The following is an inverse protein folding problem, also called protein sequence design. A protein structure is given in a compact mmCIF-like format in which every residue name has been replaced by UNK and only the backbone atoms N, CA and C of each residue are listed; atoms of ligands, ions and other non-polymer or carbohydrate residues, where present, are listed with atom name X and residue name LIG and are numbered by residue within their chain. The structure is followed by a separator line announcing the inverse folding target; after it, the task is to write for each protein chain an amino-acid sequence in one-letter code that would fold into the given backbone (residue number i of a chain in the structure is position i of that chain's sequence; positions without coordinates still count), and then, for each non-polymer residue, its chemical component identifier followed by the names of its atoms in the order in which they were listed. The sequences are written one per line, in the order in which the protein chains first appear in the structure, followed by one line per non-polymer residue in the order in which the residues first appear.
data_IF_259266261035
#
_entry.id   IF_259266261035
#
_cell.length_a   1.000
_cell.length_b   1.000
_cell.length_c   1.000
_cell.angle_alpha   90.00
_cell.angle_beta   90.00
_cell.angle_gamma   90.00
#
_symmetry.space_group_name_H-M   'P 1'
#
loop_
_entity.id
_entity.type
_entity.pdbx_description
1 polymer ?
#
# COMPACT_ATOMS: atom_id res chain seq x y z
N UNK A 1 -43.65 -21.85 -25.51
CA UNK A 1 -44.30 -20.29 -25.52
C UNK A 1 -44.24 -19.83 -23.85
N UNK A 2 -44.91 -20.20 -23.15
CA UNK A 2 -44.89 -19.75 -21.53
C UNK A 2 -43.46 -19.98 -20.97
N UNK A 3 -43.18 -21.58 -21.29
CA UNK A 3 -41.84 -21.52 -20.47
C UNK A 3 -40.40 -21.07 -21.33
N UNK A 4 -40.70 -20.64 -22.60
CA UNK A 4 -39.55 -19.81 -23.22
C UNK A 4 -39.31 -18.53 -22.86
N UNK A 5 -40.73 -17.71 -22.87
CA UNK A 5 -40.67 -16.51 -22.20
C UNK A 5 -40.28 -16.31 -20.94
N UNK A 6 -40.66 -17.11 -19.93
CA UNK A 6 -39.70 -16.86 -18.76
C UNK A 6 -38.52 -17.46 -18.46
N UNK A 7 -38.19 -18.29 -19.28
CA UNK A 7 -36.47 -18.57 -19.33
C UNK A 7 -35.83 -17.23 -20.11
N UNK A 8 -36.43 -16.34 -21.08
CA UNK A 8 -35.92 -15.70 -21.59
C UNK A 8 -35.84 -14.45 -20.50
N UNK A 9 -36.87 -14.24 -19.97
CA UNK A 9 -36.64 -13.11 -19.01
C UNK A 9 -36.06 -13.27 -17.62
N UNK A 10 -35.73 -14.57 -17.07
CA UNK A 10 -34.60 -14.90 -16.38
C UNK A 10 -33.05 -14.88 -16.67
N UNK A 11 -33.27 -15.19 -18.20
CA UNK A 11 -32.08 -14.41 -18.46
C UNK A 11 -31.51 -13.20 -18.57
N UNK A 12 -32.30 -12.40 -19.40
CA UNK A 12 -31.92 -10.98 -19.16
C UNK A 12 -32.03 -10.71 -17.90
N UNK A 13 -32.56 -10.56 -16.75
CA UNK A 13 -32.87 -10.13 -15.24
C UNK A 13 -31.27 -10.25 -14.71
N UNK A 14 -31.07 -11.57 -14.73
CA UNK A 14 -29.65 -12.26 -14.10
C UNK A 14 -28.65 -11.67 -14.90
N UNK A 15 -28.61 -11.34 -16.03
CA UNK A 15 -27.84 -10.30 -17.31
C UNK A 15 -27.54 -8.73 -16.77
N UNK A 16 -28.34 -8.24 -16.69
CA UNK A 16 -28.63 -6.76 -15.71
C UNK A 16 -28.08 -6.50 -14.93
N UNK A 17 -28.31 -7.45 -14.09
CA UNK A 17 -28.02 -7.80 -11.97
C UNK A 17 -26.82 -7.80 -12.13
N UNK A 18 -25.90 -8.78 -12.62
CA UNK A 18 -24.32 -8.68 -13.05
C UNK A 18 -24.52 -7.80 -13.26
N UNK A 19 -24.31 -7.38 -14.47
CA UNK A 19 -24.00 -5.59 -15.08
C UNK A 19 -23.99 -4.86 -14.16
N UNK A 20 -24.99 -4.58 -13.89
CA UNK A 20 -25.57 -3.22 -12.57
C UNK A 20 -24.39 -3.48 -11.93
N UNK A 21 -24.13 -5.19 -10.54
CA UNK A 21 -22.90 -5.21 -10.21
C UNK A 21 -21.63 -4.40 -10.52
N UNK A 22 -21.39 -4.98 -11.43
CA UNK A 22 -20.16 -4.89 -11.65
C UNK A 22 -19.63 -3.53 -12.08
N UNK A 23 -20.80 -2.31 -12.82
CA UNK A 23 -20.19 -1.01 -12.94
C UNK A 23 -20.55 -0.27 -11.57
N UNK A 24 -21.35 -0.67 -10.70
CA UNK A 24 -21.49 -0.34 -9.54
C UNK A 24 -19.85 -0.41 -8.64
N UNK A 25 -19.35 -1.38 -8.66
CA UNK A 25 -18.01 -1.25 -8.10
C UNK A 25 -16.63 -0.60 -8.93
N UNK A 26 -16.98 -0.16 -10.48
CA UNK A 26 -16.08 0.68 -10.91
C UNK A 26 -16.39 2.15 -10.33
N UNK A 27 -17.72 2.29 -10.04
CA UNK A 27 -18.97 3.85 -10.00
C UNK A 27 -17.57 4.22 -8.72
N UNK A 28 -17.88 3.14 -7.34
CA UNK A 28 -17.59 3.13 -6.35
C UNK A 28 -15.72 3.39 -5.83
N UNK A 29 -15.33 2.79 -6.84
CA UNK A 29 -13.49 3.01 -6.64
C UNK A 29 -13.55 4.33 -7.20
N UNK A 30 -14.37 5.09 -8.53
CA UNK A 30 -14.03 6.33 -8.69
C UNK A 30 -14.12 7.00 -8.11
N UNK A 31 -15.56 7.36 -6.79
CA UNK A 31 -16.01 7.65 -5.92
C UNK A 31 -14.94 7.93 -4.59
N UNK A 32 -14.57 6.77 -4.49
CA UNK A 32 -13.33 6.58 -3.41
C UNK A 32 -11.91 7.26 -3.74
N UNK A 33 -11.57 6.87 -4.59
CA UNK A 33 -10.38 8.12 -4.90
C UNK A 33 -10.41 9.42 -5.18
N UNK A 34 -11.79 10.32 -6.11
CA UNK A 34 -11.78 11.19 -6.06
C UNK A 34 -12.13 12.30 -4.60
N UNK A 35 -12.64 11.24 -3.57
CA UNK A 35 -13.50 11.48 -2.57
C UNK A 35 -11.96 12.10 -1.38
N UNK A 36 -10.67 11.01 -1.62
CA UNK A 36 -10.03 11.28 -0.41
C UNK A 36 -9.08 12.22 -1.57
N UNK A 37 -8.85 12.43 -2.86
CA UNK A 37 -7.85 14.25 -2.93
C UNK A 37 -8.87 15.28 -2.71
N UNK A 38 -10.37 15.53 -2.65
CA UNK A 38 -10.71 16.12 -2.24
C UNK A 38 -10.56 16.41 -0.56
N UNK A 39 -10.39 15.26 0.05
CA UNK A 39 -10.46 15.15 1.73
C UNK A 39 -9.02 15.08 1.88
N UNK A 40 -7.77 15.18 1.30
CA UNK A 40 -7.03 15.15 1.90
C UNK A 40 -6.74 16.84 1.31
N UNK A 41 -7.17 17.35 0.45
CA UNK A 41 -6.79 19.07 0.00
C UNK A 41 -7.22 19.76 0.97
N UNK A 42 -8.47 19.88 1.35
CA UNK A 42 -9.30 20.58 2.04
C UNK A 42 -9.17 20.15 3.72
N UNK A 43 -8.22 18.82 3.83
CA UNK A 43 -7.77 18.67 5.66
C UNK A 43 -8.92 18.15 6.16
N UNK A 44 -9.93 17.46 5.64
CA UNK A 44 -11.43 17.14 5.91
C UNK A 44 -11.36 15.57 6.19
N UNK A 45 -12.22 14.98 6.93
CA UNK A 45 -12.12 13.47 7.04
C UNK A 45 -10.76 12.46 7.24
N UNK A 46 -10.37 13.58 8.31
CA UNK A 46 -8.95 12.94 8.71
C UNK A 46 -8.47 11.51 8.75
N UNK A 47 -9.14 10.75 9.45
CA UNK A 47 -9.45 9.46 9.64
C UNK A 47 -9.03 8.58 8.10
N UNK A 48 -10.19 9.14 7.55
CA UNK A 48 -10.19 8.33 6.49
C UNK A 48 -9.09 8.58 5.48
N UNK A 49 -8.37 9.79 5.24
CA UNK A 49 -7.24 10.19 4.66
C UNK A 49 -5.99 9.60 5.25
N UNK A 50 -5.63 9.47 6.75
CA UNK A 50 -4.82 8.51 7.08
C UNK A 50 -4.75 7.25 6.88
N UNK A 51 -5.97 6.88 7.36
CA UNK A 51 -6.33 4.94 6.91
C UNK A 51 -5.48 5.14 5.37
N UNK A 52 -6.34 5.87 4.10
CA UNK A 52 -5.72 5.56 3.08
C UNK A 52 -4.53 5.66 2.73
N UNK A 53 -3.41 6.59 3.34
CA UNK A 53 -1.97 6.78 3.43
C UNK A 53 -1.33 5.85 3.80
N UNK A 54 -1.89 5.19 4.97
CA UNK A 54 -1.48 4.10 5.35
C UNK A 54 -1.03 2.73 4.78
N UNK A 55 -2.49 2.31 4.33
CA UNK A 55 -2.61 1.69 3.15
C UNK A 55 -2.34 1.70 2.08
N UNK A 56 -1.58 2.74 1.02
CA UNK A 56 -1.42 3.49 0.19
C UNK A 56 -0.84 3.12 -1.13
N UNK A 57 0.06 1.22 -0.75
CA UNK A 57 0.00 0.10 -1.44
C UNK A 57 -1.12 -0.26 -1.48
N UNK A 58 -1.47 -1.21 -0.83
CA UNK A 58 -2.12 -2.20 -0.46
C UNK A 58 -4.11 -2.06 -0.74
N UNK A 59 -4.29 -0.65 -0.78
CA UNK A 59 -5.57 -0.32 -1.12
C UNK A 59 -5.65 -0.58 -2.64
N UNK A 60 -4.73 0.44 -3.51
CA UNK A 60 -4.83 0.41 -4.91
C UNK A 60 -4.78 -1.38 -5.72
N UNK A 61 -3.97 -2.20 -4.53
CA UNK A 61 -3.81 -3.97 -5.24
C UNK A 61 -5.35 -4.26 -5.04
N UNK A 62 -6.02 -4.39 -3.76
CA UNK A 62 -6.93 -4.66 -3.53
C UNK A 62 -8.36 -3.81 -4.26
N UNK A 63 -8.58 -2.83 -4.83
CA UNK A 63 -9.55 -1.60 -5.56
C UNK A 63 -8.88 -2.13 -7.14
N UNK A 64 -8.04 -2.49 -7.75
CA UNK A 64 -7.77 -3.63 -8.82
C UNK A 64 -8.23 -4.87 -9.07
N UNK A 65 -7.20 -5.86 -7.79
CA UNK A 65 -7.82 -7.23 -7.91
C UNK A 65 -9.39 -7.51 -8.10
N UNK A 66 -10.09 -7.02 -6.76
CA UNK A 66 -11.51 -7.19 -5.98
C UNK A 66 -12.07 -6.92 -7.12
N UNK A 67 -12.67 -5.95 -7.94
CA UNK A 67 -13.61 -6.01 -8.87
C UNK A 67 -13.78 -7.09 -10.12
N UNK A 68 -12.13 -7.19 -10.49
CA UNK A 68 -11.97 -9.06 -11.20
C UNK A 68 -12.48 -9.65 -11.01
N UNK A 69 -11.88 -10.16 -10.03
CA UNK A 69 -12.18 -11.33 -8.83
C UNK A 69 -13.67 -11.50 -8.61
N UNK A 70 -14.24 -9.98 -8.08
CA UNK A 70 -15.96 -10.26 -8.26
C UNK A 70 -16.49 -10.41 -9.11
N UNK A 71 -16.06 -9.70 -10.31
CA UNK A 71 -16.78 -9.74 -11.38
C UNK A 71 -16.54 -11.50 -11.80
N UNK A 72 -15.66 -12.05 -11.87
CA UNK A 72 -15.71 -13.72 -12.40
C UNK A 72 -16.58 -14.10 -11.37
N UNK A 73 -16.72 -13.89 -10.21
CA UNK A 73 -17.43 -14.47 -9.07
C UNK A 73 -19.01 -14.51 -9.45
N UNK A 74 -19.51 -13.15 -9.87
CA UNK A 74 -20.39 -13.38 -10.37
C UNK A 74 -21.04 -13.56 -11.48
N UNK A 75 -20.07 -13.81 -13.10
CA UNK A 75 -20.31 -14.99 -13.82
C UNK A 75 -20.65 -16.12 -13.43
N UNK A 76 -20.07 -16.54 -12.71
CA UNK A 76 -19.91 -17.93 -12.16
C UNK A 76 -21.06 -18.45 -11.06
N UNK A 77 -21.28 -17.15 -10.16
CA UNK A 77 -22.87 -17.27 -9.36
C UNK A 77 -23.81 -16.99 -10.13
N UNK A 78 -23.89 -16.28 -11.00
CA UNK A 78 -25.24 -15.54 -11.75
C UNK A 78 -25.25 -16.45 -13.07
N UNK A 79 -24.13 -17.00 -13.71
CA UNK A 79 -24.51 -18.03 -15.13
C UNK A 79 -25.84 -18.37 -14.85
N UNK A 80 -27.16 -18.16 -15.49
CA UNK A 80 -27.45 -18.76 -15.82
C UNK A 80 -27.71 -19.46 -17.42
N UNK A 81 -28.41 -20.91 -17.11
CA UNK A 81 -27.72 -21.97 -18.08
C UNK A 81 -28.36 -21.53 -19.43
N UNK A 82 -29.44 -20.15 -19.53
CA UNK A 82 -30.04 -19.47 -20.26
C UNK A 82 -29.32 -18.79 -20.58
N UNK A 83 -28.02 -17.91 -20.70
CA UNK A 83 -27.83 -17.17 -21.48
C UNK A 83 -27.08 -16.91 -22.98
N UNK A 84 -27.73 -16.24 -23.50
CA UNK A 84 -26.80 -16.26 -24.94
C UNK A 84 -25.38 -16.42 -25.34
N UNK A 85 -24.46 -16.46 -26.20
CA UNK A 85 -23.48 -16.72 -26.25
C UNK A 85 -22.90 -15.29 -26.47
N UNK A 86 -23.12 -14.40 -26.90
CA UNK A 86 -23.36 -12.98 -26.80
C UNK A 86 -23.01 -12.35 -25.62
N UNK A 87 -23.82 -12.61 -24.86
CA UNK A 87 -24.44 -12.00 -23.37
C UNK A 87 -23.13 -12.51 -22.37
N UNK A 88 -22.86 -13.48 -22.48
CA UNK A 88 -22.10 -13.97 -22.01
C UNK A 88 -20.39 -13.60 -22.11
N UNK A 89 -19.96 -13.62 -23.27
CA UNK A 89 -18.79 -13.00 -24.32
C UNK A 89 -18.75 -11.20 -23.78
N UNK A 90 -19.99 -10.81 -23.87
CA UNK A 90 -19.92 -9.16 -23.82
C UNK A 90 -19.91 -9.11 -22.22
N UNK A 91 -20.45 -10.05 -21.05
CA UNK A 91 -20.32 -9.39 -20.18
C UNK A 91 -18.57 -9.76 -19.29
N UNK A 92 -17.85 -10.94 -20.31
CA UNK A 92 -16.58 -11.23 -20.38
C UNK A 92 -15.98 -10.41 -20.68
N UNK A 93 -15.98 -9.77 -21.51
CA UNK A 93 -15.29 -8.63 -22.13
C UNK A 93 -15.54 -7.19 -21.26
N UNK A 94 -16.56 -7.11 -20.66
CA UNK A 94 -16.48 -5.81 -19.76
C UNK A 94 -15.91 -5.79 -18.21
N UNK A 95 -15.93 -7.50 -17.83
CA UNK A 95 -14.85 -7.53 -16.88
C UNK A 95 -13.20 -7.09 -16.95
N UNK A 96 -12.98 -7.56 -18.41
CA UNK A 96 -11.72 -7.79 -18.64
C UNK A 96 -10.75 -6.55 -18.75
N UNK A 97 -11.53 -5.92 -20.18
CA UNK A 97 -11.26 -4.55 -20.37
C UNK A 97 -12.00 -3.35 -19.61
N UNK A 98 -12.71 -3.53 -19.38
CA UNK A 98 -13.80 -2.44 -17.96
C UNK A 98 -12.33 -2.82 -16.97
N UNK A 99 -11.94 -3.80 -16.22
CA UNK A 99 -11.51 -4.28 -15.27
C UNK A 99 -9.78 -3.59 -15.81
N UNK A 100 -9.58 -3.79 -17.19
CA UNK A 100 -8.28 -3.57 -17.34
C UNK A 100 -7.82 -1.83 -17.23
N UNK A 101 -9.32 -1.09 -18.20
CA UNK A 101 -9.25 0.35 -18.20
C UNK A 101 -9.64 0.93 -17.00
N UNK A 102 -10.02 0.41 -16.09
CA UNK A 102 -10.04 0.72 -14.55
C UNK A 102 -9.21 1.00 -14.02
N UNK A 103 -8.08 -0.57 -13.92
CA UNK A 103 -7.04 -0.73 -13.23
C UNK A 103 -5.62 0.74 -13.91
N UNK A 104 -5.56 0.98 -15.47
CA UNK A 104 -4.97 2.16 -15.92
C UNK A 104 -5.66 3.17 -14.98
N UNK A 105 -6.68 2.95 -14.86
CA UNK A 105 -7.48 5.14 -14.88
C UNK A 105 -6.43 4.87 -13.16
N UNK A 106 -7.03 3.88 -12.38
CA UNK A 106 -6.70 4.30 -10.94
C UNK A 106 -5.31 4.11 -10.61
N UNK A 107 -4.22 3.56 -11.32
CA UNK A 107 -3.18 3.40 -11.44
C UNK A 107 -2.40 4.60 -11.56
N UNK A 108 -3.00 5.05 -12.87
CA UNK A 108 -2.62 6.99 -13.31
C UNK A 108 -2.80 7.64 -12.00
N UNK A 109 -3.88 7.50 -11.34
CA UNK A 109 -4.80 8.56 -10.47
C UNK A 109 -3.77 8.91 -9.12
N UNK A 110 -3.31 7.60 -8.53
CA UNK A 110 -2.34 6.78 -7.55
C UNK A 110 -1.25 7.05 -8.07
N UNK A 111 -0.30 6.69 -8.98
CA UNK A 111 0.98 7.01 -9.20
C UNK A 111 0.78 8.28 -9.84
N UNK A 112 0.54 9.40 -10.28
CA UNK A 112 0.72 10.54 -10.75
C UNK A 112 -0.22 11.83 -10.70
N UNK A 113 -1.74 11.43 -10.16
CA UNK A 113 -2.60 12.19 -9.75
C UNK A 113 -2.80 12.48 -8.36
N UNK A 114 -1.51 11.12 -7.31
CA UNK A 114 -2.41 11.78 -6.19
C UNK A 114 -2.21 13.04 -5.36
N UNK A 115 -3.10 13.21 -4.92
CA UNK A 115 -3.07 14.28 -3.87
C UNK A 115 -1.40 14.55 -3.31
N UNK A 116 -0.68 13.29 -2.89
CA UNK A 116 0.46 13.39 -2.17
C UNK A 116 1.46 13.71 -3.75
N UNK A 117 2.70 14.76 -3.85
CA UNK A 117 3.37 15.02 -4.97
C UNK A 117 4.80 14.52 -4.32
N UNK A 118 4.69 13.07 -4.48
CA UNK A 118 6.35 12.23 -4.34
C UNK A 118 6.86 13.04 -5.45
N UNK A 119 7.51 13.92 -5.19
CA UNK A 119 8.80 14.07 -5.93
C UNK A 119 10.03 13.54 -6.00
N UNK A 120 10.36 11.99 -6.36
CA UNK A 120 10.81 11.02 -6.22
C UNK A 120 12.28 11.62 -5.81
N UNK A 121 12.70 12.81 -6.47
CA UNK A 121 14.32 12.72 -7.08
C UNK A 121 14.70 13.83 -6.02
N UNK A 122 13.91 14.92 -4.90
CA UNK A 122 14.56 15.78 -4.52
C UNK A 122 14.08 16.11 -2.97
N UNK A 123 14.79 15.60 -2.16
CA UNK A 123 14.45 16.34 -0.66
C UNK A 123 15.35 17.28 -0.66
N UNK A 124 14.65 18.44 -0.43
CA UNK A 124 15.95 19.83 -0.25
C UNK A 124 16.95 19.32 1.20
N UNK A 125 18.06 20.06 1.19
CA UNK A 125 18.88 19.85 2.43
C UNK A 125 18.04 20.21 3.90
N UNK A 126 17.24 21.09 3.83
CA UNK A 126 16.75 21.75 5.30
C UNK A 126 15.74 20.43 5.46
N UNK A 127 14.77 19.92 5.12
CA UNK A 127 14.30 18.77 5.32
C UNK A 127 15.32 17.54 5.36
N UNK A 128 16.16 17.21 4.66
CA UNK A 128 17.18 16.01 4.99
C UNK A 128 18.07 16.35 6.63
N UNK A 129 18.07 18.12 6.47
CA UNK A 129 18.77 18.35 8.16
C UNK A 129 17.56 17.47 9.25
N UNK A 130 16.12 17.95 9.27
CA UNK A 130 15.12 17.65 9.65
C UNK A 130 14.90 15.85 10.11
N UNK A 131 15.16 15.28 8.94
CA UNK A 131 15.04 14.03 9.30
C UNK A 131 16.14 13.57 9.96
N UNK A 132 17.42 14.02 9.81
CA UNK A 132 18.55 13.82 10.66
C UNK A 132 18.15 13.91 12.26
N UNK A 133 17.80 15.04 12.34
CA UNK A 133 17.32 15.66 13.99
C UNK A 133 16.73 14.29 14.36
N UNK A 134 15.69 14.17 13.89
CA UNK A 134 14.61 13.00 14.53
C UNK A 134 15.28 11.94 14.71
N UNK A 135 16.08 11.71 13.53
CA UNK A 135 16.96 10.20 14.08
C UNK A 135 17.96 10.24 15.33
N UNK A 136 18.78 11.62 15.11
CA UNK A 136 19.59 12.21 16.54
C UNK A 136 18.57 11.95 17.94
N UNK A 137 17.39 12.59 17.71
CA UNK A 137 16.12 12.61 18.78
C UNK A 137 16.10 11.03 19.15
N UNK A 138 16.47 9.85 18.41
CA UNK A 138 15.64 8.25 18.63
C UNK A 138 14.17 8.64 18.38
N UNK A 139 13.38 9.73 17.70
CA UNK A 139 12.09 9.51 17.60
C UNK A 139 11.98 8.47 16.15
N UNK A 140 12.75 8.84 15.75
CA UNK A 140 12.65 7.80 13.77
C UNK A 140 13.83 6.83 14.01
N UNK A 141 13.86 5.87 13.69
CA UNK A 141 15.40 4.72 13.71
C UNK A 141 15.60 5.20 12.38
N UNK A 142 17.34 4.63 12.26
CA UNK A 142 18.15 4.85 10.98
C UNK A 142 17.51 3.43 10.26
N UNK A 143 16.71 2.45 10.44
CA UNK A 143 16.08 1.50 9.66
C UNK A 143 14.83 2.17 8.81
N UNK A 144 14.49 2.79 9.32
CA UNK A 144 12.78 3.32 8.75
C UNK A 144 13.37 3.91 7.36
N UNK A 145 14.58 4.57 7.29
CA UNK A 145 15.12 5.97 6.66
C UNK A 145 16.20 4.89 5.39
N UNK A 146 16.72 3.70 5.79
CA UNK A 146 17.42 3.18 5.26
C UNK A 146 17.13 2.01 3.98
N UNK A 147 16.45 1.98 4.12
CA UNK A 147 15.43 1.00 3.32
C UNK A 147 16.00 0.80 1.47
N UNK A 148 16.77 0.19 1.26
CA UNK A 148 17.56 0.21 -0.20
C UNK A 148 17.15 -0.78 -1.26
N UNK A 149 17.16 -0.34 -2.49
CA UNK A 149 16.57 -1.03 -3.24
C UNK A 149 17.51 -0.18 -4.77
N UNK A 150 18.30 0.86 -4.51
CA UNK A 150 19.26 1.46 -5.73
C UNK A 150 20.50 2.27 -5.57
N UNK A 151 20.71 1.39 -5.29
CA UNK A 151 22.36 1.72 -4.48
C UNK A 151 23.70 1.16 -4.88
N UNK A 152 23.84 0.72 -6.45
CA UNK A 152 24.80 0.27 -7.28
C UNK A 152 25.06 1.32 -7.84
N UNK A 153 23.99 2.23 -8.19
CA UNK A 153 24.65 3.87 -9.11
C UNK A 153 25.53 4.61 -8.90
N UNK A 154 25.25 5.23 -7.34
CA UNK A 154 25.87 6.30 -7.06
C UNK A 154 27.04 6.00 -6.59
N UNK A 155 27.35 4.39 -5.99
CA UNK A 155 28.96 4.00 -5.78
C UNK A 155 29.73 4.75 -6.99
N UNK A 156 29.33 4.41 -8.52
CA UNK A 156 30.33 4.44 -9.56
C UNK A 156 30.38 5.78 -10.26
N UNK A 157 29.78 6.71 -9.93
CA UNK A 157 30.65 7.86 -10.28
C UNK A 157 30.88 9.03 -9.05
N UNK A 158 32.12 9.09 -8.97
CA UNK A 158 32.80 9.42 -7.60
C UNK A 158 32.67 11.00 -8.35
N UNK A 159 31.66 11.64 -6.85
CA UNK A 159 31.59 12.75 -6.57
C UNK A 159 31.41 13.68 -5.28
N UNK A 160 32.15 14.03 -5.25
CA UNK A 160 32.26 15.31 -3.46
C UNK A 160 31.96 14.68 -2.36
N UNK A 161 33.19 14.17 -1.71
CA UNK A 161 33.34 14.60 0.02
C UNK A 161 32.70 15.46 0.57
N UNK A 162 31.85 15.88 1.00
CA UNK A 162 31.99 17.05 2.28
C UNK A 162 30.13 17.40 2.80
N UNK A 163 29.93 16.92 3.23
CA UNK A 163 28.28 17.58 4.19
C UNK A 163 28.72 16.20 5.27
N UNK A 164 29.02 16.05 6.56
CA UNK A 164 29.36 15.31 7.58
C UNK A 164 28.50 13.93 7.76
N UNK A 165 29.25 13.03 7.09
CA UNK A 165 28.83 11.81 7.46
C UNK A 165 27.20 11.44 7.29
N UNK A 166 26.50 11.54 6.34
CA UNK A 166 25.70 11.23 5.54
C UNK A 166 25.01 9.79 6.50
N UNK A 167 24.20 9.89 6.87
CA UNK A 167 22.82 9.08 7.24
C UNK A 167 22.58 8.80 5.59
N UNK A 168 22.91 7.55 5.05
CA UNK A 168 22.50 7.25 3.62
C UNK A 168 20.95 7.10 3.62
N UNK A 169 20.08 8.22 3.68
CA UNK A 169 18.71 8.46 3.83
C UNK A 169 18.29 8.25 2.15
N UNK A 170 17.72 6.62 1.98
CA UNK A 170 17.65 6.67 0.43
C UNK A 170 15.86 6.71 0.09
N UNK A 171 14.93 6.57 1.23
CA UNK A 171 13.81 6.43 1.48
C UNK A 171 13.12 7.34 2.17
N UNK A 172 12.17 7.78 2.49
CA UNK A 172 11.57 9.07 3.20
C UNK A 172 10.36 8.39 3.66
N UNK A 173 9.99 8.05 4.41
CA UNK A 173 8.79 7.35 5.02
C UNK A 173 7.48 8.31 4.23
N UNK A 174 6.34 7.59 3.72
CA UNK A 174 4.90 8.30 2.85
C UNK A 174 4.61 9.18 3.85
N UNK A 175 4.39 8.77 5.31
CA UNK A 175 4.20 9.74 6.64
C UNK A 175 4.94 11.28 6.52
N UNK A 176 6.20 11.13 6.31
CA UNK A 176 6.91 12.45 6.59
C UNK A 176 6.91 12.97 5.28
N UNK A 177 6.46 12.54 4.01
CA UNK A 177 6.55 13.43 2.51
C UNK A 177 5.01 14.14 2.88
N UNK A 178 3.84 13.65 2.97
CA UNK A 178 2.80 14.05 4.23
C UNK A 178 3.36 15.11 5.11
N UNK A 179 4.13 15.06 5.57
CA UNK A 179 4.38 16.19 6.77
C UNK A 179 4.75 17.54 6.22
N UNK A 180 6.08 16.90 5.03
CA UNK A 180 6.65 17.92 4.86
C UNK A 180 5.98 18.98 3.67
N UNK A 181 4.93 18.28 3.01
CA UNK A 181 3.88 18.68 2.35
C UNK A 181 3.40 19.23 2.68
N UNK A 182 2.34 19.19 3.97
CA UNK A 182 1.37 19.90 4.72
C UNK A 182 1.83 20.69 5.70
N UNK A 183 2.92 21.00 6.42
CA UNK A 183 3.49 21.43 7.20
C UNK A 183 2.95 20.59 8.45
N UNK A 184 4.39 20.27 9.23
CA UNK A 184 4.03 19.67 10.57
C UNK A 184 3.17 20.15 11.31
N UNK A 185 2.38 21.33 11.67
CA UNK A 185 1.25 21.79 11.97
C UNK A 185 -0.08 20.78 11.75
N UNK A 186 -0.51 20.46 10.16
CA UNK A 186 -1.63 20.12 10.30
C UNK A 186 -1.78 18.57 10.53
N UNK A 187 -2.84 18.84 10.86
CA UNK A 187 -3.55 17.35 11.60
C UNK A 187 -3.53 16.25 10.65
N UNK A 188 -3.28 15.93 9.60
CA UNK A 188 -3.31 14.96 9.26
C UNK A 188 -1.69 14.53 9.23
N UNK A 189 -1.03 15.83 9.18
CA UNK A 189 0.61 15.14 9.40
C UNK A 189 0.65 14.59 10.87
N UNK A 190 0.04 15.19 12.23
CA UNK A 190 0.00 15.27 13.36
C UNK A 190 -0.45 13.99 13.80
N UNK A 191 -1.02 12.96 13.08
CA UNK A 191 -1.77 12.06 13.75
C UNK A 191 -1.24 10.83 12.21
N UNK A 192 -0.56 11.18 11.54
CA UNK A 192 -0.07 10.13 10.67
C UNK A 192 1.27 9.70 11.34
N UNK A 193 2.38 10.93 11.99
CA UNK A 193 3.54 11.01 12.55
C UNK A 193 2.84 9.93 14.02
N UNK A 194 2.03 10.54 13.93
CA UNK A 194 1.90 9.81 15.79
C UNK A 194 1.70 8.04 15.69
N UNK A 195 1.08 7.70 15.12
CA UNK A 195 0.59 6.11 14.41
C UNK A 195 1.75 6.01 13.79
N UNK A 196 2.48 6.60 13.02
CA UNK A 196 4.05 6.08 12.53
C UNK A 196 5.16 5.73 14.13
N UNK A 197 5.12 6.72 14.86
CA UNK A 197 5.88 6.97 15.79
C UNK A 197 5.59 5.43 16.90
N UNK A 198 4.12 5.16 16.56
CA UNK A 198 3.57 4.30 17.85
C UNK A 198 4.63 2.75 16.97
N UNK A 199 4.01 2.64 15.85
CA UNK A 199 4.23 1.69 15.02
C UNK A 199 6.13 1.27 15.04
N UNK A 200 7.16 2.21 15.20
CA UNK A 200 8.33 2.14 15.36
C UNK A 200 8.89 2.13 16.38
N UNK A 201 8.08 2.33 17.63
CA UNK A 201 8.23 1.74 19.47
C UNK A 201 7.84 0.26 19.64
N UNK A 202 7.02 -0.03 18.89
CA UNK A 202 6.12 -1.54 18.69
C UNK A 202 7.70 -2.75 18.12
N UNK A 203 7.84 -1.38 17.16
CA UNK A 203 8.86 -2.88 15.84
C UNK A 203 10.33 -2.81 16.72
N UNK A 204 10.86 -1.55 17.21
CA UNK A 204 12.04 -1.62 18.00
C UNK A 204 12.21 -2.75 19.32
N UNK A 205 10.81 -2.86 19.86
CA UNK A 205 11.05 -3.76 20.74
C UNK A 205 10.49 -4.61 20.36
N UNK A 206 9.97 -5.46 19.45
CA UNK A 206 9.64 -6.71 19.22
C UNK A 206 11.72 -7.10 18.43
N UNK A 207 12.04 -6.32 17.78
CA UNK A 207 13.36 -6.29 17.38
C UNK A 207 13.87 -6.71 18.44
N UNK A 208 14.38 -5.75 19.32
CA UNK A 208 15.18 -6.54 20.57
C UNK A 208 14.63 -8.00 21.42
N UNK A 209 13.29 -7.73 21.66
CA UNK A 209 13.23 -8.95 22.02
C UNK A 209 13.50 -10.69 21.40
N UNK A 210 13.50 -10.28 20.08
CA UNK A 210 13.91 -11.53 18.96
C UNK A 210 15.61 -11.59 19.62
N UNK A 211 16.60 -10.38 19.94
CA UNK A 211 17.81 -10.41 19.57
C UNK A 211 18.52 -10.97 20.71
N UNK A 212 17.33 -10.72 21.81
CA UNK A 212 17.63 -11.32 23.42
C UNK A 212 17.01 -12.98 22.96
N UNK A 213 16.53 -13.56 22.62
CA UNK A 213 15.98 -14.64 21.99
C UNK A 213 17.36 -15.71 21.66
N UNK A 214 17.70 -14.63 20.36
CA UNK A 214 18.72 -15.29 19.33
C UNK A 214 20.07 -15.87 20.50
N UNK A 215 20.01 -14.27 21.13
CA UNK A 215 21.40 -14.70 22.49
C UNK A 215 20.97 -15.45 23.00
N UNK A 216 19.99 -15.48 23.85
CA UNK A 216 19.80 -16.80 25.12
C UNK A 216 19.67 -18.50 24.33
N UNK A 217 19.49 -18.45 23.12
CA UNK A 217 19.34 -19.62 22.57
C UNK A 217 20.52 -20.07 22.03
N UNK A 218 21.61 -18.72 21.36
CA UNK A 218 22.93 -19.19 21.46
C UNK A 218 23.93 -19.75 22.58
N UNK A 219 23.76 -19.03 23.47
CA UNK A 219 24.40 -19.16 24.54
C UNK A 219 23.88 -20.78 25.53
N UNK A 220 22.51 -20.99 24.78
CA UNK A 220 22.01 -22.56 25.59
C UNK A 220 22.28 -23.40 24.59
N UNK A 221 22.70 -23.35 23.36
CA UNK A 221 23.17 -24.54 22.36
C UNK A 221 25.21 -24.49 22.55
N UNK A 222 25.51 -23.52 23.10
CA UNK A 222 26.98 -23.27 23.88
C UNK A 222 27.25 -24.57 24.88
N UNK A 223 26.45 -24.31 26.07
CA UNK A 223 26.08 -25.18 26.88
C UNK A 223 25.74 -26.61 26.88
N UNK A 224 24.81 -26.47 25.76
CA UNK A 224 24.51 -27.81 25.26
C UNK A 224 25.78 -28.56 24.86
N UNK A 225 26.13 -28.07 23.77
CA UNK A 225 27.47 -28.37 23.46
C UNK A 225 28.34 -29.21 24.67
N UNK A 226 28.64 -28.28 25.67
CA UNK A 226 29.86 -28.18 26.40
C UNK A 226 29.04 -29.77 27.35
N UNK A 227 28.11 -29.68 27.45
CA UNK A 227 27.79 -31.01 28.12
C UNK A 227 27.65 -32.23 27.15
N UNK A 228 27.61 -32.28 26.39
CA UNK A 228 27.69 -33.41 25.46
C UNK A 228 29.43 -33.75 25.47
N UNK A 229 30.20 -32.71 25.33
CA UNK A 229 31.49 -33.33 25.47
C UNK A 229 32.23 -33.75 26.65
N UNK A 230 31.49 -32.79 27.44
CA UNK A 230 32.28 -33.77 29.24
C UNK A 230 31.62 -35.15 29.16
N UNK A 231 30.33 -35.77 28.76
CA UNK A 231 29.49 -37.06 28.34
C UNK A 231 30.68 -38.11 27.73
N UNK A 232 31.23 -37.37 27.06
CA UNK A 232 32.36 -37.80 25.84
C UNK A 232 33.64 -38.49 26.20
N UNK A 233 34.12 -37.81 27.39
CA UNK A 233 35.68 -37.88 27.82
C UNK A 233 35.23 -38.84 28.64
#
# INVERSE_FOLDING_TARGET
MIIDEIKAKLSRTSFYISLSLVLLFYIAGFVYTNMFEIFYDNDIGVDFVVFTIEHYFTIPIVIVIFPVLFGWLIVGLLKSPYWTYEQEEGLFALVMFGGLFYTIVMTFFFCFCSAIKMDRNYITNEQRGIIVDLVKQEKISKQSVKARFYTDWVKKEGGGREIGKVMDINYVPLELYVCFEKGFNNTICAKLFENFLIKEKEEVRCEKAREYLAEKNKIESIENYNRIIEKVK
#
